data_IF_557964974283
#
_entry.id   IF_557964974283
#
_cell.length_a   1.000
_cell.length_b   1.000
_cell.length_c   1.000
_cell.angle_alpha   90.00
_cell.angle_beta   90.00
_cell.angle_gamma   90.00
#
_symmetry.space_group_name_H-M   'P 1'
#
loop_
_entity.id
_entity.type
_entity.pdbx_description
1 polymer ?
#
# COMPACT_ATOMS: atom_id res chain seq x y z
N UNK A 1 5.17 4.41 11.09
CA UNK A 1 3.70 3.82 11.21
C UNK A 1 3.99 2.62 10.15
N UNK A 2 3.92 0.72 10.15
CA UNK A 2 3.94 0.88 9.38
C UNK A 2 3.12 0.39 8.27
N UNK A 3 3.27 0.63 6.77
CA UNK A 3 1.87 0.35 5.76
C UNK A 3 1.48 -1.14 5.62
N UNK A 4 -0.02 -1.12 5.22
CA UNK A 4 -0.48 -2.75 5.09
C UNK A 4 -0.71 -2.29 3.25
N UNK A 5 -0.66 -3.73 3.02
CA UNK A 5 -1.32 -3.44 1.33
C UNK A 5 -2.22 -4.56 0.96
N UNK A 6 -3.02 -4.42 0.52
CA UNK A 6 -4.06 -5.34 0.35
C UNK A 6 -4.21 -6.02 -1.22
N UNK A 7 -4.53 -7.06 -1.74
CA UNK A 7 -4.99 -7.32 -3.12
C UNK A 7 -6.49 -7.25 -3.38
N UNK A 8 -6.82 -6.32 -4.35
CA UNK A 8 -8.86 -6.57 -4.30
C UNK A 8 -8.94 -6.35 -5.61
N UNK A 9 -10.06 -6.67 -6.34
CA UNK A 9 -10.71 -6.51 -7.57
C UNK A 9 -9.78 -8.02 -8.27
N UNK A 10 -9.96 -9.23 -7.35
CA UNK A 10 -8.99 -10.37 -8.38
C UNK A 10 -7.80 -10.20 -9.04
N UNK A 11 -6.83 -9.21 -7.84
CA UNK A 11 -5.63 -9.24 -7.20
C UNK A 11 -5.26 -8.11 -8.65
N UNK A 12 -6.02 -7.51 -9.21
CA UNK A 12 -5.79 -6.54 -10.08
C UNK A 12 -5.21 -5.16 -9.68
N UNK A 13 -5.90 -4.59 -8.53
CA UNK A 13 -4.90 -3.57 -7.67
C UNK A 13 -4.31 -4.28 -6.63
N UNK A 14 -3.80 -2.98 -6.04
CA UNK A 14 -3.26 -3.14 -4.77
C UNK A 14 -3.30 -1.46 -3.66
N UNK A 15 -4.33 -1.72 -2.73
CA UNK A 15 -4.58 -0.72 -1.69
C UNK A 15 -3.78 -1.02 -0.32
N UNK A 16 -2.97 0.59 -0.28
CA UNK A 16 -1.83 0.95 0.40
C UNK A 16 -2.72 1.48 1.49
N UNK A 17 -2.39 1.30 2.64
CA UNK A 17 -3.30 1.40 3.98
C UNK A 17 -2.16 1.43 5.36
N UNK A 18 -2.53 2.29 5.96
CA UNK A 18 -2.02 2.72 7.61
C UNK A 18 -3.24 2.06 8.47
N UNK A 19 -3.01 1.51 9.46
CA UNK A 19 -4.01 0.97 10.44
C UNK A 19 -3.89 1.41 11.71
N UNK A 20 -4.80 2.16 12.51
CA UNK A 20 -4.63 2.69 13.69
C UNK A 20 -5.66 1.54 14.75
N UNK A 21 -4.54 0.30 14.87
CA UNK A 21 -6.16 -0.86 15.77
C UNK A 21 -6.24 -0.11 17.10
N UNK A 22 -5.64 0.23 17.68
CA UNK A 22 -6.41 1.37 18.67
C UNK A 22 -7.54 1.99 18.86
N UNK A 23 -7.69 2.83 17.57
CA UNK A 23 -9.15 3.53 17.19
C UNK A 23 -9.67 2.88 16.10
N UNK A 24 -9.63 1.78 15.65
CA UNK A 24 -10.09 0.98 15.27
C UNK A 24 -10.57 2.02 13.46
N UNK A 25 -9.58 2.38 13.23
CA UNK A 25 -9.40 3.38 12.11
C UNK A 25 -8.74 2.97 10.78
N UNK A 26 -9.08 2.99 9.81
CA UNK A 26 -7.93 2.40 8.26
C UNK A 26 -8.07 3.44 7.57
N UNK A 27 -6.84 4.13 6.87
CA UNK A 27 -6.83 5.17 6.23
C UNK A 27 -5.85 4.67 5.01
N UNK A 28 -6.54 4.86 4.00
CA UNK A 28 -6.40 4.59 2.34
C UNK A 28 -5.48 5.84 2.06
N UNK A 29 -4.50 5.17 1.58
CA UNK A 29 -3.24 6.73 1.65
C UNK A 29 -3.06 6.33 -0.32
N UNK A 30 -2.88 5.67 -0.77
CA UNK A 30 -3.12 4.72 -2.54
C UNK A 30 -3.73 4.09 -2.81
N UNK A 31 -3.92 3.66 -4.01
CA UNK A 31 -4.45 2.41 -4.98
C UNK A 31 -4.06 2.47 -6.22
N UNK A 32 -3.05 1.50 -6.48
CA UNK A 32 -2.33 1.60 -7.36
C UNK A 32 -2.89 -0.12 -9.02
N UNK A 33 -2.94 0.15 -9.74
CA UNK A 33 -2.68 -1.08 -10.20
C UNK A 33 -1.38 -1.84 -9.88
N UNK A 34 -1.64 -2.94 -10.29
CA UNK A 34 -0.09 -4.16 -10.13
C UNK A 34 1.10 -3.14 -10.63
N UNK A 35 0.72 -2.76 -11.92
CA UNK A 35 2.54 -2.25 -12.45
C UNK A 35 2.74 -0.59 -11.72
N UNK A 36 2.00 -0.21 -11.61
CA UNK A 36 2.20 1.23 -10.84
C UNK A 36 2.75 1.01 -10.05
N UNK A 37 2.30 0.05 -8.78
CA UNK A 37 2.33 -0.58 -7.66
C UNK A 37 4.07 -1.09 -7.29
N UNK A 38 4.63 -1.72 -8.67
CA UNK A 38 5.65 -2.36 -8.81
C UNK A 38 6.99 -1.19 -8.89
N UNK A 39 6.16 -0.10 -9.88
CA UNK A 39 7.52 1.01 -10.22
C UNK A 39 7.27 1.88 -8.33
N UNK A 40 6.35 1.95 -7.98
CA UNK A 40 6.40 2.64 -6.81
C UNK A 40 6.94 1.78 -5.37
N UNK A 41 7.10 0.55 -5.64
CA UNK A 41 7.80 -0.01 -4.66
C UNK A 41 9.08 -0.36 -4.90
N UNK A 42 9.65 -0.09 -6.50
CA UNK A 42 10.67 -0.11 -6.74
C UNK A 42 11.85 1.08 -6.22
N UNK A 43 11.22 2.54 -6.55
CA UNK A 43 11.27 3.59 -6.54
C UNK A 43 11.36 4.08 -4.57
N UNK A 44 10.69 3.19 -3.60
CA UNK A 44 10.93 3.65 -2.66
C UNK A 44 11.38 2.36 -1.72
N UNK A 45 11.82 1.49 -2.30
CA UNK A 45 12.82 0.92 -1.72
C UNK A 45 14.22 0.73 -1.52
N UNK A 46 14.88 2.36 -2.70
CA UNK A 46 15.80 2.63 -2.74
C UNK A 46 16.32 3.83 -1.89
N UNK A 47 14.71 4.06 -1.21
CA UNK A 47 14.64 5.50 -0.09
C UNK A 47 15.74 5.00 0.98
N UNK A 48 15.53 3.82 1.54
CA UNK A 48 15.86 2.97 2.44
C UNK A 48 17.36 2.87 2.79
N UNK A 49 18.14 3.58 2.80
CA UNK A 49 19.22 3.81 3.61
C UNK A 49 19.44 4.58 4.47
#
# INVERSE_FOLDING_TARGET
MSHTVFDVSGNNFRVIAVIHYNRQKLYIREVFTHAEYDRWNKANRSKKS
#
